data_IF_071221760785
#
_entry.id   IF_071221760785
#
_cell.length_a   1.000
_cell.length_b   1.000
_cell.length_c   1.000
_cell.angle_alpha   90.00
_cell.angle_beta   90.00
_cell.angle_gamma   90.00
#
_symmetry.space_group_name_H-M   'P 1'
#
loop_
_entity.id
_entity.type
_entity.pdbx_description
1 polymer ?
#
# COMPACT_ATOMS: atom_id res chain seq x y z
N UNK A 1 5.93 -11.83 -6.93
CA UNK A 1 4.94 -11.48 -6.04
C UNK A 1 4.91 -10.07 -5.84
N UNK A 2 3.46 -9.64 -4.99
CA UNK A 2 3.63 -8.35 -4.29
C UNK A 2 2.90 -8.31 -3.14
N UNK A 3 3.22 -8.21 -1.97
CA UNK A 3 2.30 -8.33 -0.70
C UNK A 3 2.99 -7.60 0.43
N UNK A 4 2.11 -6.54 1.21
CA UNK A 4 0.46 -6.67 0.58
C UNK A 4 -0.07 -5.91 -0.76
N UNK A 5 -0.66 -6.73 -1.28
CA UNK A 5 -1.62 -6.05 -2.38
C UNK A 5 -1.93 -5.17 -2.50
N UNK A 6 -2.25 -3.77 -3.49
CA UNK A 6 -2.59 -3.03 -3.76
C UNK A 6 -4.04 -3.51 -4.89
N UNK A 7 -5.11 -3.08 -4.50
CA UNK A 7 -5.62 -2.38 -3.10
C UNK A 7 -5.95 -2.73 -2.14
N UNK A 8 -6.15 -4.07 -2.19
CA UNK A 8 -7.13 -5.18 -0.84
C UNK A 8 -6.38 -5.49 0.63
N UNK A 9 -4.90 -5.03 0.29
CA UNK A 9 -4.04 -5.61 0.99
C UNK A 9 -3.73 -6.93 1.65
N UNK A 10 -4.36 -7.96 0.61
CA UNK A 10 -4.12 -9.32 0.61
C UNK A 10 -2.44 -9.52 0.64
N UNK A 11 -2.07 -10.50 1.26
CA UNK A 11 -0.55 -11.09 1.39
C UNK A 11 -0.75 -12.26 1.06
N UNK A 12 0.54 -12.68 0.80
CA UNK A 12 0.84 -14.26 0.25
C UNK A 12 2.07 -14.26 1.40
N UNK A 13 2.70 -16.00 1.85
CA UNK A 13 3.35 -16.47 2.87
C UNK A 13 4.62 -16.46 1.55
N UNK A 14 5.25 -14.88 2.32
CA UNK A 14 6.47 -15.09 1.56
C UNK A 14 7.47 -16.70 1.40
N UNK A 15 7.57 -17.19 3.06
CA UNK A 15 8.45 -18.32 3.05
C UNK A 15 7.94 -19.57 1.97
N UNK A 16 6.74 -19.55 1.95
CA UNK A 16 5.84 -20.72 1.40
C UNK A 16 6.35 -20.70 -0.04
N UNK A 17 6.30 -19.50 -0.59
CA UNK A 17 6.18 -18.89 -2.17
C UNK A 17 8.00 -19.24 -2.32
N UNK A 18 8.71 -18.78 -1.82
CA UNK A 18 10.28 -18.93 -1.90
C UNK A 18 10.68 -20.68 -2.11
N UNK A 19 9.96 -21.29 -0.95
CA UNK A 19 10.19 -22.74 -1.21
C UNK A 19 9.71 -23.10 -2.59
N UNK A 20 8.60 -22.86 -3.22
CA UNK A 20 8.11 -23.21 -3.79
C UNK A 20 8.59 -22.98 -5.27
N UNK A 21 9.29 -21.89 -4.95
CA UNK A 21 9.83 -21.28 -6.51
C UNK A 21 11.58 -22.03 -6.62
N UNK A 22 12.09 -22.15 -5.36
CA UNK A 22 12.91 -22.88 -5.51
C UNK A 22 13.41 -24.35 -5.55
N UNK A 23 11.85 -24.96 -5.54
CA UNK A 23 11.80 -26.35 -5.89
C UNK A 23 11.83 -26.46 -7.31
N UNK A 24 11.74 -25.64 -7.70
CA UNK A 24 11.11 -25.94 -9.51
C UNK A 24 12.65 -24.91 -10.03
N UNK A 25 13.66 -24.52 -9.41
CA UNK A 25 15.20 -23.71 -10.20
C UNK A 25 14.15 -22.24 -10.38
N UNK A 26 13.27 -22.02 -9.88
CA UNK A 26 12.98 -20.14 -10.50
C UNK A 26 13.35 -19.68 -9.21
N UNK A 27 13.60 -18.07 -9.50
CA UNK A 27 13.50 -16.73 -8.74
C UNK A 27 12.28 -16.46 -8.05
N UNK A 28 12.38 -16.27 -6.46
CA UNK A 28 11.23 -15.13 -6.17
C UNK A 28 11.55 -13.96 -6.12
N UNK A 29 10.96 -13.00 -6.50
CA UNK A 29 10.95 -11.55 -6.66
C UNK A 29 9.57 -10.90 -5.63
N UNK A 30 10.13 -10.36 -4.99
CA UNK A 30 9.18 -9.47 -3.91
C UNK A 30 8.86 -8.12 -4.34
N UNK A 31 7.56 -7.66 -4.35
CA UNK A 31 7.27 -6.01 -4.34
C UNK A 31 7.24 -5.92 -2.79
N UNK A 32 7.75 -5.11 -1.99
CA UNK A 32 8.16 -4.62 -1.09
C UNK A 32 7.64 -3.18 -0.78
N UNK A 33 6.78 -2.34 -1.79
CA UNK A 33 6.77 -1.10 -1.54
C UNK A 33 5.80 -0.67 -0.35
N UNK A 34 4.57 -1.51 -0.11
CA UNK A 34 3.87 -1.50 0.59
C UNK A 34 4.29 -1.61 2.09
N UNK A 35 4.92 -2.42 2.15
CA UNK A 35 5.66 -3.15 3.74
C UNK A 35 6.53 -1.94 3.95
N UNK A 36 7.21 -1.87 3.06
CA UNK A 36 8.81 -0.97 3.34
C UNK A 36 9.65 -2.32 4.00
N UNK A 37 11.23 -1.39 4.35
CA UNK A 37 12.00 -2.49 4.82
C UNK A 37 11.57 -2.82 6.54
N UNK A 38 10.86 -1.66 7.10
CA UNK A 38 10.48 -1.77 8.51
C UNK A 38 9.48 -2.64 8.79
N UNK A 39 8.88 -2.50 7.97
CA UNK A 39 7.47 -4.14 8.79
C UNK A 39 8.32 -5.14 8.02
N UNK A 40 8.46 -5.35 6.75
CA UNK A 40 8.56 -6.89 5.90
C UNK A 40 10.00 -6.83 5.26
N UNK A 41 10.52 -7.98 5.76
CA UNK A 41 11.62 -8.20 4.66
C UNK A 41 11.93 -9.52 4.31
N UNK A 42 11.71 -9.24 2.78
CA UNK A 42 11.22 -10.59 1.90
C UNK A 42 12.76 -11.55 2.13
N UNK A 43 14.01 -10.81 1.84
CA UNK A 43 15.29 -11.53 1.71
C UNK A 43 15.75 -12.52 2.95
N UNK A 44 15.16 -11.87 4.15
CA UNK A 44 15.24 -13.15 5.47
C UNK A 44 14.13 -14.00 5.13
N UNK A 45 13.09 -13.93 4.44
CA UNK A 45 12.19 -15.09 4.38
C UNK A 45 12.44 -16.07 2.89
N UNK A 46 13.44 -15.53 2.02
CA UNK A 46 13.46 -16.31 1.32
C UNK A 46 13.45 -15.79 -0.17
N UNK A 47 13.22 -14.82 -0.58
CA UNK A 47 13.30 -13.85 -1.52
C UNK A 47 14.73 -13.31 -1.76
N UNK A 48 14.55 -13.75 -3.11
CA UNK A 48 16.18 -13.74 -3.94
C UNK A 48 16.24 -12.54 -4.60
N UNK A 49 14.70 -11.37 -5.05
CA UNK A 49 15.26 -9.76 -5.27
C UNK A 49 13.91 -9.34 -4.35
N UNK A 50 14.04 -7.95 -3.79
CA UNK A 50 13.25 -7.52 -3.24
C UNK A 50 12.93 -6.20 -3.97
N UNK A 51 12.16 -5.72 -4.40
CA UNK A 51 11.69 -4.14 -5.48
C UNK A 51 11.11 -3.29 -4.43
N UNK A 52 11.54 -2.35 -4.63
CA UNK A 52 10.44 -1.15 -4.45
C UNK A 52 10.69 -0.20 -4.57
N UNK A 53 9.26 0.72 -4.92
CA UNK A 53 9.04 1.89 -4.85
C UNK A 53 9.65 3.23 -4.69
N UNK A 54 10.60 3.79 -4.90
CA UNK A 54 11.36 4.81 -4.09
C UNK A 54 10.43 5.97 -3.92
N UNK A 55 9.38 6.30 -4.86
CA UNK A 55 8.44 6.65 -4.52
C UNK A 55 7.66 6.90 -3.56
N UNK A 56 7.68 5.89 -2.80
CA UNK A 56 6.20 5.65 -2.18
C UNK A 56 7.11 5.82 -0.49
N UNK A 57 7.07 5.04 -0.08
CA UNK A 57 7.50 5.30 1.64
C UNK A 57 8.60 5.49 1.62
N UNK A 58 9.74 4.98 0.62
CA UNK A 58 11.25 5.54 0.88
C UNK A 58 11.39 6.41 0.75
N UNK A 59 10.83 7.80 -0.05
CA UNK A 59 10.59 8.97 0.09
C UNK A 59 9.88 9.55 1.11
N UNK A 60 8.82 9.30 0.80
CA UNK A 60 7.78 9.50 2.05
C UNK A 60 7.03 10.75 2.00
N UNK A 61 7.54 11.34 1.09
CA UNK A 61 6.88 13.00 1.11
C UNK A 61 6.28 13.20 -0.07
N UNK A 62 6.02 12.39 -1.31
CA UNK A 62 5.95 13.19 -2.76
C UNK A 62 6.86 13.85 -3.51
N UNK A 63 8.03 13.79 -2.92
CA UNK A 63 9.13 14.61 -4.08
C UNK A 63 9.74 14.27 -5.29
N UNK A 64 10.07 12.75 -5.51
CA UNK A 64 10.52 12.27 -6.83
C UNK A 64 10.32 10.74 -6.89
N UNK A 65 10.18 10.45 -8.34
CA UNK A 65 10.22 9.49 -8.80
C UNK A 65 11.49 8.81 -8.54
N UNK A 66 11.63 7.49 -7.90
CA UNK A 66 12.62 6.38 -7.75
C UNK A 66 12.38 4.96 -7.75
N UNK A 67 13.36 4.35 -7.70
CA UNK A 67 13.07 2.22 -7.45
C UNK A 67 14.12 2.17 -6.95
N UNK A 68 14.21 1.14 -6.39
CA UNK A 68 15.36 0.15 -5.84
C UNK A 68 14.83 -1.46 -6.14
N UNK A 69 15.93 -2.17 -6.59
CA UNK A 69 15.92 -3.74 -6.20
C UNK A 69 17.25 -4.06 -6.00
N UNK A 70 16.94 -4.59 -4.42
CA UNK A 70 17.64 -5.36 -3.65
C UNK A 70 17.91 -7.15 -3.89
N UNK A 71 18.92 -7.69 -3.90
CA UNK A 71 19.14 -8.72 -3.67
C UNK A 71 21.02 -9.45 -3.48
N UNK A 72 21.58 -10.52 -4.02
CA UNK A 72 22.75 -10.92 -4.28
C UNK A 72 23.53 -10.04 -5.06
N UNK A 73 24.70 -10.20 -4.63
CA UNK A 73 25.75 -9.38 -5.70
C UNK A 73 25.76 -10.46 -7.40
N UNK A 74 25.53 -11.32 -6.97
CA UNK A 74 25.46 -12.33 -8.09
C UNK A 74 24.16 -11.25 -9.34
N UNK A 75 22.92 -11.51 -8.45
CA UNK A 75 21.61 -11.00 -9.40
C UNK A 75 22.27 -9.42 -9.86
N UNK A 76 22.55 -8.94 -8.41
CA UNK A 76 22.24 -7.41 -8.76
C UNK A 76 23.46 -6.31 -9.34
N UNK A 77 24.49 -6.80 -8.84
CA UNK A 77 25.78 -6.42 -9.44
C UNK A 77 25.87 -6.56 -10.77
N UNK A 78 26.69 -8.35 -10.72
CA UNK A 78 26.47 -8.60 -12.36
C UNK A 78 25.70 -8.86 -13.23
N UNK A 79 24.21 -8.98 -13.09
CA UNK A 79 23.52 -8.91 -14.37
C UNK A 79 23.04 -7.48 -14.26
N UNK A 80 22.19 -7.18 -13.31
CA UNK A 80 21.38 -5.68 -13.34
C UNK A 80 22.20 -4.84 -13.74
N UNK A 81 23.41 -4.79 -12.83
CA UNK A 81 24.45 -3.28 -12.82
C UNK A 81 25.02 -3.15 -14.07
N UNK A 82 25.42 -4.49 -14.92
CA UNK A 82 26.06 -4.41 -15.66
C UNK A 82 24.76 -3.76 -17.37
N UNK A 83 23.89 -4.21 -17.14
CA UNK A 83 22.57 -3.69 -17.50
C UNK A 83 22.11 -2.28 -17.40
N UNK A 84 21.68 -1.91 -16.15
CA UNK A 84 21.93 -0.27 -15.77
C UNK A 84 23.04 0.53 -16.47
N UNK A 85 24.22 -0.07 -16.02
CA UNK A 85 25.31 0.98 -16.80
C UNK A 85 25.16 1.60 -18.08
N UNK A 86 24.92 0.42 -19.18
CA UNK A 86 24.76 0.48 -20.52
C UNK A 86 23.75 0.68 -21.01
N UNK A 87 22.56 0.67 -20.41
CA UNK A 87 21.17 1.19 -20.81
C UNK A 87 20.88 2.59 -20.34
N UNK A 88 21.70 2.90 -19.34
CA UNK A 88 21.19 4.77 -18.44
C UNK A 88 20.31 4.72 -17.80
N UNK A 89 19.69 3.71 -17.64
CA UNK A 89 18.42 3.45 -16.20
C UNK A 89 18.58 4.27 -14.85
N UNK A 90 19.78 4.45 -14.24
CA UNK A 90 20.35 5.58 -13.37
C UNK A 90 19.94 6.60 -12.39
N UNK A 91 19.37 6.20 -11.37
CA UNK A 91 18.79 7.38 -10.60
C UNK A 91 19.72 8.71 -10.94
N UNK A 92 18.44 9.59 -11.26
CA UNK A 92 19.54 11.05 -11.00
C UNK A 92 19.87 11.00 -9.24
N UNK A 93 21.22 11.59 -9.76
CA UNK A 93 21.71 12.11 -8.38
C UNK A 93 21.05 13.05 -7.42
N UNK A 94 20.34 13.96 -7.98
CA UNK A 94 19.39 14.63 -6.67
C UNK A 94 17.81 13.92 -5.90
N UNK A 95 17.81 13.15 -7.14
CA UNK A 95 16.94 12.07 -6.70
C UNK A 95 17.66 11.10 -5.79
N UNK A 96 18.43 10.43 -6.23
CA UNK A 96 19.43 9.66 -5.00
C UNK A 96 19.36 10.44 -3.51
N UNK A 97 19.28 11.68 -3.39
CA UNK A 97 20.01 12.55 -2.38
C UNK A 97 18.70 12.38 -1.80
N UNK A 98 17.62 12.65 -2.27
CA UNK A 98 16.05 13.09 -1.51
C UNK A 98 15.39 12.05 -0.69
N UNK A 99 15.90 11.19 -1.21
CA UNK A 99 15.29 9.23 -1.18
C UNK A 99 16.09 9.26 -0.35
N UNK A 100 17.61 9.69 -0.19
CA UNK A 100 18.69 9.22 1.16
C UNK A 100 18.00 9.66 2.02
N UNK A 101 17.68 11.26 2.21
CA UNK A 101 17.09 11.80 3.06
C UNK A 101 15.35 11.32 3.63
N UNK A 102 14.77 10.90 3.02
CA UNK A 102 13.42 9.96 3.63
C UNK A 102 13.98 9.14 4.34
N UNK A 103 15.10 8.25 3.49
CA UNK A 103 15.39 7.06 4.82
C UNK A 103 15.66 7.16 6.03
N UNK A 104 16.36 8.46 6.27
CA UNK A 104 16.31 8.94 7.61
C UNK A 104 15.54 8.87 9.10
N UNK A 105 14.23 9.11 8.07
CA UNK A 105 12.87 9.25 9.17
C UNK A 105 12.30 7.80 8.76
N UNK A 106 12.81 7.04 7.97
CA UNK A 106 11.61 6.14 7.28
C UNK A 106 11.09 5.28 8.67
N UNK A 107 12.08 4.94 9.14
CA UNK A 107 11.17 3.73 10.36
C UNK A 107 10.24 4.87 11.33
N UNK A 108 10.66 6.03 11.71
CA UNK A 108 9.84 6.76 12.25
C UNK A 108 8.25 6.79 11.65
N UNK A 109 8.44 7.22 10.44
CA UNK A 109 7.11 7.44 9.88
C UNK A 109 6.13 6.19 9.86
N UNK A 110 7.33 5.17 9.27
CA UNK A 110 6.34 4.05 9.15
C UNK A 110 5.58 3.60 10.19
N UNK A 111 5.97 3.57 11.62
CA UNK A 111 5.60 2.69 12.78
C UNK A 111 4.74 4.04 13.29
N UNK A 112 4.86 5.55 13.25
CA UNK A 112 3.19 6.20 13.86
C UNK A 112 2.07 6.21 12.38
N UNK A 113 2.61 5.83 11.01
CA UNK A 113 1.49 5.80 10.10
C UNK A 113 0.79 4.16 10.13
N UNK A 114 1.73 3.60 10.55
CA UNK A 114 1.10 2.10 10.84
C UNK A 114 0.05 2.12 12.53
N UNK A 115 0.49 3.23 13.27
CA UNK A 115 -0.59 3.29 14.80
C UNK A 115 -1.68 3.64 13.92
N UNK A 116 -1.55 5.06 13.77
CA UNK A 116 -2.88 5.62 13.26
C UNK A 116 -3.61 5.19 11.81
N UNK A 117 -3.11 4.32 11.63
CA UNK A 117 -4.16 3.24 10.25
C UNK A 117 -4.58 1.87 11.32
N UNK A 118 -3.97 1.48 11.79
CA UNK A 118 -4.68 0.76 13.02
C UNK A 118 -6.20 1.17 13.93
N UNK A 119 -5.79 2.45 14.28
CA UNK A 119 -6.73 3.25 15.04
C UNK A 119 -8.04 4.09 13.84
N UNK A 120 -7.28 4.25 12.68
CA UNK A 120 -8.32 4.41 11.97
C UNK A 120 -9.42 3.35 11.16
N UNK A 121 -8.84 2.08 10.89
CA UNK A 121 -9.45 0.83 10.84
C UNK A 121 -10.39 0.40 11.61
N UNK A 122 -9.94 0.10 12.59
CA UNK A 122 -10.83 0.08 13.99
C UNK A 122 -12.37 1.27 13.92
N UNK A 123 -11.96 2.37 13.97
CA UNK A 123 -13.29 3.26 13.87
C UNK A 123 -14.01 3.29 12.43
N UNK A 124 -13.15 2.68 11.52
CA UNK A 124 -13.68 2.35 10.05
C UNK A 124 -14.94 1.28 9.82
N UNK A 125 -14.30 0.24 10.60
CA UNK A 125 -14.96 -0.93 10.65
C UNK A 125 -15.94 -0.56 11.97
N UNK A 126 -15.98 0.29 12.34
CA UNK A 126 -17.52 0.43 13.43
C UNK A 126 -18.15 1.41 12.81
N UNK A 127 -18.31 1.80 11.61
CA UNK A 127 -18.81 2.99 11.41
C UNK A 127 -20.12 2.24 10.51
N UNK A 128 -21.56 3.01 10.18
CA UNK A 128 -22.61 1.91 9.82
C UNK A 128 -22.68 2.25 8.56
N UNK A 129 -21.71 2.85 8.00
CA UNK A 129 -21.81 3.36 6.41
C UNK A 129 -20.87 2.70 5.78
N UNK A 130 -19.51 1.82 6.58
CA UNK A 130 -18.73 1.44 5.93
C UNK A 130 -19.25 -0.05 5.88
N UNK A 131 -19.54 -0.72 4.99
CA UNK A 131 -19.87 -2.53 4.51
C UNK A 131 -18.60 -3.44 4.95
N UNK A 132 -17.05 -3.10 5.29
CA UNK A 132 -15.96 -3.81 5.01
C UNK A 132 -14.85 -3.21 4.66
N UNK A 133 -13.75 -3.42 6.01
CA UNK A 133 -12.48 -2.85 5.75
C UNK A 133 -11.61 -4.17 5.58
N UNK A 134 -10.76 -3.59 4.79
CA UNK A 134 -9.37 -4.58 4.65
C UNK A 134 -8.48 -3.87 4.78
N UNK A 135 -7.55 -4.34 6.07
CA UNK A 135 -6.51 -3.95 6.46
C UNK A 135 -5.97 -5.05 7.76
N UNK A 136 -4.81 -5.58 6.95
CA UNK A 136 -3.91 -6.79 7.86
C UNK A 136 -3.98 -6.38 9.15
N UNK A 137 -3.94 -5.09 9.69
CA UNK A 137 -3.68 -5.15 11.27
C UNK A 137 -5.43 -4.94 12.06
N UNK A 138 -6.20 -5.40 11.61
CA UNK A 138 -7.18 -5.91 11.78
C UNK A 138 -7.49 -7.45 12.05
N UNK A 139 -8.01 -8.28 13.50
CA UNK A 139 -8.29 -9.44 13.70
C UNK A 139 -9.68 -10.00 12.76
N UNK A 140 -10.09 -8.90 12.18
CA UNK A 140 -11.16 -9.69 11.22
C UNK A 140 -10.09 -9.88 9.96
N UNK A 141 -9.55 -9.67 9.46
CA UNK A 141 -8.68 -9.59 8.35
C UNK A 141 -8.08 -11.29 8.04
N UNK A 142 -8.67 -12.01 6.55
CA UNK A 142 -8.35 -13.77 6.78
C UNK A 142 -7.31 -13.54 7.00
N UNK A 143 -6.28 -12.59 6.95
CA UNK A 143 -4.56 -13.30 6.93
C UNK A 143 -4.01 -12.15 8.28
N UNK A 144 -4.42 -11.98 8.86
CA UNK A 144 -4.36 -11.69 10.28
C UNK A 144 -3.22 -11.95 10.85
N UNK A 145 -3.17 -13.15 11.47
CA UNK A 145 -2.21 -14.01 11.75
C UNK A 145 -0.61 -14.07 10.90
N UNK A 146 -0.90 -14.04 9.45
CA UNK A 146 0.32 -14.21 8.71
C UNK A 146 1.08 -12.80 8.74
N UNK A 147 -0.09 -11.48 8.76
CA UNK A 147 0.41 -10.08 8.73
C UNK A 147 1.26 -9.93 9.52
N UNK A 148 0.86 -10.58 11.00
CA UNK A 148 1.51 -10.01 12.54
C UNK A 148 2.53 -10.67 12.38
N UNK A 149 2.95 -12.00 11.99
CA UNK A 149 4.01 -12.70 11.63
C UNK A 149 5.44 -12.12 10.92
N UNK A 150 4.62 -11.88 9.23
CA UNK A 150 5.66 -11.16 8.53
C UNK A 150 6.07 -10.22 8.63
N UNK A 151 5.19 -9.10 9.06
CA UNK A 151 5.63 -7.55 9.52
C UNK A 151 5.67 -7.58 10.37
N UNK A 152 6.24 -7.93 11.21
CA UNK A 152 7.01 -7.40 12.71
C UNK A 152 5.45 -6.73 13.56
N UNK A 153 4.39 -7.56 13.76
CA UNK A 153 3.07 -7.04 14.50
C UNK A 153 2.49 -5.86 14.11
N UNK A 154 2.82 -5.33 12.77
CA UNK A 154 2.21 -3.97 12.07
C UNK A 154 1.44 -4.19 10.65
N UNK A 155 0.53 -3.67 10.75
CA UNK A 155 -0.60 -3.78 9.20
C UNK A 155 0.03 -2.88 8.34
N UNK A 156 0.75 -1.83 8.78
CA UNK A 156 1.46 -1.12 7.52
C UNK A 156 0.44 0.25 7.90
N UNK A 157 0.43 1.19 6.51
CA UNK A 157 -0.24 2.12 6.56
C UNK A 157 -1.49 2.27 5.59
N UNK A 158 -1.90 1.50 4.85
CA UNK A 158 -2.72 1.21 3.62
C UNK A 158 -3.74 0.29 3.96
N UNK A 159 -5.17 1.25 4.07
CA UNK A 159 -6.05 0.91 4.37
C UNK A 159 -7.17 0.82 3.24
N UNK A 160 -7.72 -0.35 2.95
CA UNK A 160 -9.31 -0.31 1.64
C UNK A 160 -10.68 -0.25 2.76
N UNK A 161 -11.43 0.39 2.07
CA UNK A 161 -12.78 0.12 2.25
C UNK A 161 -13.71 0.16 1.40
N UNK A 162 -15.11 -0.45 1.72
CA UNK A 162 -16.34 -0.54 0.84
C UNK A 162 -17.30 0.14 1.59
N UNK A 163 -17.84 1.24 1.13
CA UNK A 163 -18.64 2.18 1.51
C UNK A 163 -20.17 0.90 1.33
N UNK A 164 -21.39 1.77 2.44
CA UNK A 164 -22.38 0.59 1.80
C UNK A 164 -23.13 1.50 0.40
N UNK A 165 -24.29 0.94 0.62
CA UNK A 165 -25.22 1.28 -1.02
C UNK A 165 -25.42 -0.23 -1.63
N UNK A 166 -26.75 0.29 -2.58
CA UNK A 166 -27.12 -0.56 -3.24
C UNK A 166 -26.92 -0.54 -5.03
N UNK A 167 -26.67 -1.55 -5.44
CA UNK A 167 -25.49 -1.22 -6.87
C UNK A 167 -24.45 -1.09 -7.41
N UNK A 168 -24.05 -0.91 -8.54
CA UNK A 168 -22.76 -0.34 -8.77
C UNK A 168 -23.10 1.07 -8.91
N UNK A 169 -24.02 1.83 -9.13
CA UNK A 169 -23.99 3.23 -9.74
C UNK A 169 -24.16 4.09 -8.16
N UNK A 170 -24.80 3.20 -7.42
CA UNK A 170 -24.69 4.38 -6.23
C UNK A 170 -23.24 3.61 -5.08
N UNK A 171 -23.20 2.48 -5.61
CA UNK A 171 -21.58 2.76 -4.94
C UNK A 171 -21.13 3.66 -5.35
N UNK A 172 -20.65 3.94 -6.65
CA UNK A 172 -19.66 4.75 -7.09
C UNK A 172 -19.93 6.16 -6.64
N UNK A 173 -21.77 6.20 -6.70
CA UNK A 173 -21.61 7.84 -6.11
C UNK A 173 -20.98 8.09 -4.84
N UNK A 174 -21.27 7.22 -3.99
CA UNK A 174 -21.31 7.06 -2.55
C UNK A 174 -20.09 7.24 -2.19
N UNK A 175 -18.88 6.08 -3.21
CA UNK A 175 -17.40 6.25 -2.49
C UNK A 175 -16.74 7.74 -3.22
N UNK A 176 -17.08 8.26 -4.33
CA UNK A 176 -17.09 9.64 -4.89
C UNK A 176 -17.85 10.72 -3.64
N UNK A 177 -18.41 10.62 -3.62
CA UNK A 177 -19.11 11.59 -2.44
C UNK A 177 -18.37 11.50 -1.11
N UNK A 178 -17.58 10.02 -0.74
CA UNK A 178 -16.95 10.41 0.91
C UNK A 178 -15.29 11.06 -0.04
N UNK A 179 -15.01 10.70 -1.06
CA UNK A 179 -13.75 10.84 -0.81
C UNK A 179 -13.69 12.48 -1.29
N UNK A 180 -14.50 13.40 -2.20
CA UNK A 180 -15.12 14.72 -2.35
C UNK A 180 -15.52 15.47 -1.09
N UNK A 181 -15.97 15.07 -0.15
CA UNK A 181 -16.28 15.71 1.38
C UNK A 181 -15.27 16.15 2.10
N UNK A 182 -14.28 15.49 1.58
CA UNK A 182 -12.51 15.38 2.42
C UNK A 182 -11.79 16.83 1.98
N UNK A 183 -11.06 17.16 2.83
CA UNK A 183 -10.80 18.27 3.46
C UNK A 183 -9.06 18.57 3.29
N UNK A 184 -8.74 17.53 4.47
CA UNK A 184 -7.13 17.09 5.24
C UNK A 184 -6.41 16.12 4.20
N UNK A 185 -7.33 14.83 3.91
CA UNK A 185 -7.08 13.89 2.89
C UNK A 185 -6.91 14.61 1.54
N UNK A 186 -6.10 13.95 0.64
CA UNK A 186 -5.17 14.39 -0.57
C UNK A 186 -6.22 13.56 -1.34
N UNK A 187 -6.88 13.98 -2.49
CA UNK A 187 -6.90 12.76 -3.17
C UNK A 187 -6.32 13.45 -4.40
N UNK A 188 -5.46 12.21 -4.65
CA UNK A 188 -4.32 10.95 -5.52
C UNK A 188 -4.23 9.53 -5.70
N UNK A 189 -4.22 9.20 -6.49
CA UNK A 189 -3.91 7.77 -6.71
C UNK A 189 -2.34 7.14 -6.24
N UNK A 190 -1.35 7.97 -5.66
CA UNK A 190 -0.24 7.87 -4.99
C UNK A 190 -0.39 7.60 -3.88
N UNK A 191 0.56 6.90 -2.81
CA UNK A 191 0.45 6.39 -1.52
C UNK A 191 1.85 6.79 -0.58
N UNK A 192 1.90 6.27 0.17
CA UNK A 192 3.38 6.15 1.50
C UNK A 192 3.84 7.59 1.77
N UNK A 193 3.31 8.74 1.50
CA UNK A 193 3.09 10.34 1.65
C UNK A 193 2.72 10.25 2.89
N UNK A 194 3.50 11.25 4.17
CA UNK A 194 3.55 11.97 5.08
C UNK A 194 1.91 12.43 5.16
N UNK A 195 1.53 12.71 4.20
CA UNK A 195 -0.23 13.41 3.64
C UNK A 195 -0.71 12.52 3.65
N UNK A 196 -2.02 12.46 4.44
CA UNK A 196 -2.86 11.23 4.07
C UNK A 196 -3.62 11.72 2.63
N UNK A 197 -3.49 10.35 1.88
CA UNK A 197 -4.19 10.40 0.50
C UNK A 197 -5.09 9.17 0.34
N UNK A 198 -6.52 9.73 -0.25
CA UNK A 198 -7.50 8.93 -0.82
C UNK A 198 -7.63 8.43 -2.11
N UNK A 199 -8.28 7.77 -2.66
CA UNK A 199 -8.44 7.30 -3.86
C UNK A 199 -9.56 6.50 -3.98
N UNK A 200 -10.06 6.27 -5.07
CA UNK A 200 -11.31 5.04 -5.66
C UNK A 200 -10.38 4.52 -6.50
N UNK A 201 -10.21 3.47 -6.21
CA UNK A 201 -9.04 2.24 -6.85
C UNK A 201 -9.63 2.18 -8.83
N UNK A 202 -10.88 1.53 -8.70
CA UNK A 202 -11.87 1.24 -10.06
C UNK A 202 -11.73 2.20 -11.01
N UNK A 203 -11.85 3.62 -10.84
CA UNK A 203 -11.67 5.08 -11.43
C UNK A 203 -10.04 5.32 -11.50
N UNK A 204 -9.51 4.64 -10.75
CA UNK A 204 -8.04 5.74 -10.71
C UNK A 204 -6.81 4.76 -10.85
N UNK A 205 -5.81 3.65 -9.87
CA UNK A 205 -4.95 2.97 -9.80
C UNK A 205 -5.33 1.79 -10.73
N UNK A 206 -6.68 0.88 -11.15
CA UNK A 206 -7.14 -0.19 -11.66
C UNK A 206 -8.26 0.41 -12.72
N UNK A 207 -8.24 1.58 -12.94
CA UNK A 207 -9.49 2.72 -14.30
C UNK A 207 -8.70 1.58 -15.64
N UNK A 208 -7.63 1.08 -16.08
CA UNK A 208 -7.36 0.37 -17.40
C UNK A 208 -7.65 -1.04 -17.11
N UNK A 209 -8.32 -1.33 -16.45
CA UNK A 209 -8.84 -2.87 -16.28
C UNK A 209 -10.66 -2.98 -16.40
N UNK A 210 -10.68 -3.90 -17.46
CA UNK A 210 -12.45 -4.13 -17.21
C UNK A 210 -13.30 -4.40 -16.31
N UNK A 211 -14.20 -4.29 -16.11
CA UNK A 211 -14.89 -4.52 -15.22
C UNK A 211 -15.15 -5.93 -14.90
N UNK A 212 -15.11 -6.89 -15.45
CA UNK A 212 -14.62 -8.36 -15.07
C UNK A 212 -13.52 -8.54 -14.13
N UNK A 213 -12.14 -7.70 -14.47
CA UNK A 213 -11.24 -7.94 -14.68
C UNK A 213 -10.95 -7.21 -12.87
N UNK A 214 -11.92 -5.77 -12.63
CA UNK A 214 -11.57 -5.64 -11.75
C UNK A 214 -12.85 -6.20 -10.13
N UNK A 215 -14.04 -7.12 -11.02
CA UNK A 215 -14.41 -7.86 -10.11
C UNK A 215 -13.69 -9.45 -9.90
N UNK A 216 -13.25 -9.80 -10.81
CA UNK A 216 -12.20 -10.72 -10.68
C UNK A 216 -11.32 -10.63 -9.35
N UNK A 217 -10.86 -9.08 -9.20
CA UNK A 217 -9.63 -9.10 -8.45
C UNK A 217 -10.35 -8.38 -7.01
N UNK A 218 -11.85 -8.12 -6.48
CA UNK A 218 -12.37 -7.96 -5.87
C UNK A 218 -12.46 -6.42 -5.44
N UNK A 219 -12.57 -5.55 -6.99
CA UNK A 219 -12.72 -4.27 -6.70
C UNK A 219 -13.60 -3.93 -6.83
N UNK A 220 -14.61 -3.94 -6.05
CA UNK A 220 -15.68 -3.44 -6.47
C UNK A 220 -16.12 -1.44 -6.75
N UNK A 221 -17.23 -1.48 -7.03
CA UNK A 221 -17.59 0.56 -7.07
C UNK A 221 -17.56 1.19 -5.75
N UNK A 222 -17.53 0.62 -4.81
CA UNK A 222 -17.89 1.21 -3.21
C UNK A 222 -16.81 1.44 -2.77
N UNK A 223 -15.23 1.04 -3.64
CA UNK A 223 -13.92 0.73 -2.82
C UNK A 223 -13.16 2.21 -2.79
N UNK A 224 -12.78 2.06 -1.29
CA UNK A 224 -12.07 3.72 -1.12
C UNK A 224 -10.74 3.32 -0.94
N UNK A 225 -9.62 3.80 -1.15
CA UNK A 225 -8.15 2.96 -0.51
C UNK A 225 -7.63 4.96 -0.35
N UNK A 226 -7.30 4.19 1.23
CA UNK A 226 -6.36 5.08 1.71
C UNK A 226 -4.79 4.98 2.19
N UNK A 227 -4.26 5.79 2.18
CA UNK A 227 -3.01 5.81 2.71
C UNK A 227 -2.63 6.66 3.75
N UNK A 228 -2.36 6.24 5.20
CA UNK A 228 -2.25 7.29 5.81
C UNK A 228 -1.51 7.66 6.35
N UNK A 229 -1.58 9.04 6.35
CA UNK A 229 -0.32 10.13 6.90
C UNK A 229 0.11 10.16 8.32
N UNK A 230 0.77 11.21 8.57
CA UNK A 230 0.65 11.77 9.68
C UNK A 230 0.01 12.68 10.68
N UNK A 231 -0.69 13.42 9.92
CA UNK A 231 -2.17 13.94 10.49
C UNK A 231 -2.66 13.49 11.90
N UNK A 232 -2.90 14.33 12.56
CA UNK A 232 -3.46 13.85 13.86
C UNK A 232 -4.95 13.03 13.65
N UNK A 233 -5.40 11.91 14.62
CA UNK A 233 -6.09 11.06 13.99
C UNK A 233 -7.83 11.53 14.20
N UNK A 234 -7.68 12.68 15.04
CA UNK A 234 -9.19 12.59 15.15
C UNK A 234 -9.59 14.17 13.79
N UNK A 235 -8.69 14.42 13.41
CA UNK A 235 -8.99 15.59 12.10
C UNK A 235 -9.31 14.27 10.56
N UNK A 236 -8.54 13.45 10.79
CA UNK A 236 -8.66 12.37 9.89
C UNK A 236 -9.94 11.69 9.90
N UNK A 237 -10.74 11.72 11.10
CA UNK A 237 -12.20 10.97 11.35
C UNK A 237 -12.96 11.85 10.94
N UNK A 238 -12.66 13.09 11.52
CA UNK A 238 -13.50 14.41 11.30
C UNK A 238 -13.74 14.34 9.86
N UNK A 239 -12.42 14.28 8.88
CA UNK A 239 -12.69 14.75 7.67
C UNK A 239 -13.19 13.42 6.56
N UNK A 240 -13.15 12.56 6.94
CA UNK A 240 -14.01 10.95 6.55
C UNK A 240 -15.17 11.33 6.78
N UNK A 241 -15.87 11.72 7.92
CA UNK A 241 -17.53 11.77 8.69
C UNK A 241 -18.03 13.05 7.93
N UNK A 242 -17.60 13.70 7.00
CA UNK A 242 -17.87 14.62 6.27
C UNK A 242 -18.65 13.83 5.19
N UNK A 243 -18.33 12.79 4.58
CA UNK A 243 -19.02 12.26 3.49
C UNK A 243 -19.37 10.98 3.70
N UNK A 244 -19.09 10.04 4.83
CA UNK A 244 -19.97 8.42 5.84
C UNK A 244 -20.76 9.21 5.85
N UNK A 245 -21.14 10.17 7.12
CA UNK A 245 -22.06 10.48 8.11
C UNK A 245 -23.31 11.22 6.53
N UNK A 246 -23.01 11.64 5.86
CA UNK A 246 -24.12 12.11 4.95
C UNK A 246 -24.57 11.11 3.87
N UNK A 247 -24.15 10.12 3.75
CA UNK A 247 -24.22 8.99 2.65
C UNK A 247 -26.14 8.78 3.20
N UNK A 248 -26.94 8.62 2.45
CA UNK A 248 -28.59 8.25 2.19
C UNK A 248 -28.52 6.30 3.24
#
# INVERSE_FOLDING_TARGET
>A
AETPTNPLTDLCDIAALAALAHAHGALLAVDNSFASPVLQRPAQLGADLVVYSGTKLLDGQGRVMAGAVCGSTALVDKVMGAFMRSAGLNLAPFNAWVVLKGLETLSLRVKAQSAAALELARWLEAHPKVARVYYPGLPSHAQHALAMRQQGGLGGSVIAFDVVGEGAEQLRANAFHVADSTRVCSITANLGDVKTTITHPASTSHGRLTEAQRQAAGIGQGLIRISVGLEHLDDLKADLSRGLDTLA
#
